data_IF_305729534905
#
_entry.id   IF_305729534905
#
_cell.length_a   1.000
_cell.length_b   1.000
_cell.length_c   1.000
_cell.angle_alpha   90.00
_cell.angle_beta   90.00
_cell.angle_gamma   90.00
#
_symmetry.space_group_name_H-M   'P 1'
#
loop_
_entity.id
_entity.type
_entity.pdbx_description
1 polymer ?
#
# COMPACT_ATOMS: atom_id res chain seq x y z
N UNK A 1 -72.68 3.30 -61.43
CA UNK A 1 -71.41 4.07 -62.38
C UNK A 1 -70.06 3.29 -61.41
N UNK A 2 -69.90 2.49 -61.64
CA UNK A 2 -68.68 1.88 -62.55
C UNK A 2 -67.72 3.05 -62.49
N UNK A 3 -66.17 2.51 -62.30
CA UNK A 3 -64.85 2.23 -63.13
C UNK A 3 -64.24 2.48 -61.80
N UNK A 4 -63.28 1.44 -61.09
CA UNK A 4 -62.11 0.80 -61.71
C UNK A 4 -60.80 1.80 -61.67
N UNK A 5 -59.86 1.70 -60.40
CA UNK A 5 -58.73 1.48 -60.75
C UNK A 5 -58.26 0.45 -60.41
N UNK A 6 -57.16 -0.08 -61.09
CA UNK A 6 -55.95 -1.18 -61.07
C UNK A 6 -54.89 -1.63 -59.75
N UNK A 7 -54.95 -2.70 -59.16
CA UNK A 7 -54.19 -3.03 -57.95
C UNK A 7 -52.82 -3.16 -59.07
N UNK A 8 -51.42 -2.43 -58.42
CA UNK A 8 -50.54 -3.12 -59.01
C UNK A 8 -49.68 -4.08 -58.09
N UNK A 9 -49.36 -5.13 -58.16
CA UNK A 9 -48.66 -6.15 -57.33
C UNK A 9 -46.79 -5.69 -57.42
N UNK A 10 -46.14 -5.50 -56.43
CA UNK A 10 -44.70 -6.07 -55.76
C UNK A 10 -43.88 -4.92 -55.13
N UNK A 11 -44.17 -5.09 -54.25
CA UNK A 11 -43.28 -4.68 -52.97
C UNK A 11 -42.87 -5.94 -52.69
N UNK A 12 -41.82 -6.38 -52.72
CA UNK A 12 -40.80 -7.08 -52.22
C UNK A 12 -40.20 -6.12 -51.13
N UNK A 13 -39.92 -6.94 -50.15
CA UNK A 13 -39.78 -6.29 -48.94
C UNK A 13 -38.12 -7.02 -48.42
N UNK A 14 -37.13 -5.51 -49.36
CA UNK A 14 -35.68 -5.98 -49.15
C UNK A 14 -35.38 -6.12 -47.36
N UNK A 15 -35.23 -7.21 -47.03
CA UNK A 15 -34.45 -7.53 -45.31
C UNK A 15 -33.42 -7.36 -45.80
N UNK A 16 -32.85 -6.24 -44.79
CA UNK A 16 -31.05 -6.00 -45.10
C UNK A 16 -30.46 -7.46 -44.71
N UNK A 17 -29.57 -8.01 -45.31
CA UNK A 17 -28.66 -9.24 -45.51
C UNK A 17 -27.63 -9.13 -44.20
N UNK A 18 -27.40 -10.28 -43.23
CA UNK A 18 -26.67 -10.21 -42.12
C UNK A 18 -25.13 -9.98 -42.48
N UNK A 19 -24.65 -9.27 -43.26
CA UNK A 19 -23.58 -9.04 -43.89
C UNK A 19 -23.43 -7.31 -43.31
N UNK A 20 -24.14 -6.49 -43.42
CA UNK A 20 -24.31 -5.59 -42.18
C UNK A 20 -23.97 -5.79 -40.88
N UNK A 21 -23.95 -6.84 -40.23
CA UNK A 21 -24.18 -6.69 -38.86
C UNK A 21 -22.28 -7.13 -39.26
N UNK A 22 -22.00 -8.24 -39.12
CA UNK A 22 -20.54 -8.96 -39.58
C UNK A 22 -19.90 -7.86 -39.73
N UNK A 23 -19.66 -6.91 -40.31
CA UNK A 23 -18.70 -5.48 -40.52
C UNK A 23 -18.56 -4.28 -39.27
N UNK A 24 -19.61 -4.88 -38.79
CA UNK A 24 -19.58 -3.69 -37.44
C UNK A 24 -19.01 -4.16 -36.24
N UNK A 25 -18.30 -5.85 -36.02
CA UNK A 25 -17.50 -6.61 -35.29
C UNK A 25 -15.99 -6.62 -35.55
N UNK A 26 -15.57 -6.07 -36.43
CA UNK A 26 -14.22 -6.23 -37.02
C UNK A 26 -13.59 -5.05 -36.68
N UNK A 27 -13.92 -4.17 -35.79
CA UNK A 27 -13.29 -2.68 -35.33
C UNK A 27 -13.02 -3.33 -33.76
N UNK A 28 -12.68 -4.30 -33.42
CA UNK A 28 -12.75 -4.57 -31.84
C UNK A 28 -11.33 -5.42 -32.37
N UNK A 29 -10.38 -4.47 -32.90
CA UNK A 29 -9.27 -4.33 -33.20
C UNK A 29 -8.35 -4.25 -30.98
N UNK A 30 -8.33 -5.37 -30.58
CA UNK A 30 -7.47 -5.52 -29.45
C UNK A 30 -5.96 -5.05 -30.16
N UNK A 31 -5.56 -4.27 -29.38
CA UNK A 31 -4.28 -3.75 -29.62
C UNK A 31 -3.17 -4.46 -29.60
N UNK A 32 -2.65 -5.04 -30.60
CA UNK A 32 -1.87 -6.19 -30.55
C UNK A 32 -0.40 -6.22 -29.30
N UNK A 33 -0.20 -7.02 -29.25
CA UNK A 33 0.27 -7.21 -28.05
C UNK A 33 1.79 -6.64 -27.85
N UNK A 34 2.50 -6.49 -29.09
CA UNK A 34 3.93 -5.95 -29.41
C UNK A 34 3.80 -4.19 -29.18
N UNK A 35 2.19 -3.50 -29.22
CA UNK A 35 2.55 -2.12 -28.97
C UNK A 35 2.16 -2.18 -27.62
N UNK A 36 1.82 -2.77 -27.12
CA UNK A 36 1.18 -3.14 -25.70
C UNK A 36 2.92 -3.09 -24.76
N UNK A 37 3.97 -4.17 -25.26
CA UNK A 37 5.10 -3.99 -24.75
C UNK A 37 6.24 -2.75 -24.93
N UNK A 38 5.83 -2.19 -26.33
CA UNK A 38 6.56 -0.87 -26.97
C UNK A 38 6.52 -0.13 -25.91
N UNK A 39 5.04 0.26 -25.57
CA UNK A 39 4.41 1.79 -24.99
C UNK A 39 5.12 1.62 -23.22
N UNK A 40 4.78 0.11 -22.55
CA UNK A 40 5.41 -0.12 -21.63
C UNK A 40 6.79 0.14 -21.27
N UNK A 41 7.90 0.16 -22.30
CA UNK A 41 9.00 0.27 -21.66
C UNK A 41 9.45 1.99 -21.92
N UNK A 42 8.70 2.75 -22.59
CA UNK A 42 9.01 4.28 -22.78
C UNK A 42 8.21 4.83 -21.67
N UNK A 43 6.99 4.69 -21.10
CA UNK A 43 6.75 4.98 -19.62
C UNK A 43 7.79 4.20 -18.73
N UNK A 44 8.84 3.60 -18.80
CA UNK A 44 9.69 2.53 -17.81
C UNK A 44 10.75 4.15 -17.66
N UNK A 45 11.25 4.49 -18.57
CA UNK A 45 12.29 5.47 -18.85
C UNK A 45 12.06 6.75 -18.28
N UNK A 46 10.96 7.15 -17.51
CA UNK A 46 10.40 7.82 -16.68
C UNK A 46 10.29 7.57 -15.12
N UNK A 47 10.02 6.76 -14.70
CA UNK A 47 9.58 6.17 -13.69
C UNK A 47 10.83 5.30 -12.96
N UNK A 48 12.11 5.38 -12.83
CA UNK A 48 13.11 4.70 -12.16
C UNK A 48 13.14 4.42 -10.86
N UNK A 49 11.66 5.16 -10.17
CA UNK A 49 12.27 5.11 -8.54
C UNK A 49 11.29 4.15 -8.21
N UNK A 50 10.28 3.66 -9.07
CA UNK A 50 9.35 2.44 -8.40
C UNK A 50 10.14 1.46 -9.36
N UNK A 51 9.93 0.03 -8.60
CA UNK A 51 10.61 -1.03 -9.13
C UNK A 51 9.51 -1.46 -10.03
N UNK A 52 10.04 -2.25 -11.50
CA UNK A 52 8.99 -2.68 -12.23
C UNK A 52 7.71 -3.53 -11.70
N UNK A 53 8.07 -4.38 -11.00
CA UNK A 53 7.30 -5.56 -10.58
C UNK A 53 6.51 -4.76 -9.30
N UNK A 54 6.81 -3.65 -8.95
CA UNK A 54 5.45 -2.47 -7.94
C UNK A 54 4.84 -1.99 -8.60
N UNK A 55 5.64 -1.19 -9.86
CA UNK A 55 5.15 -0.12 -10.77
C UNK A 55 3.59 -0.80 -11.23
N UNK A 56 3.76 -2.59 -11.52
CA UNK A 56 3.15 -3.06 -12.04
C UNK A 56 1.73 -3.37 -11.04
N UNK A 57 1.84 -3.56 -10.51
CA UNK A 57 0.98 -3.78 -8.98
C UNK A 57 0.00 -2.30 -8.80
N UNK A 58 0.45 -1.10 -8.77
CA UNK A 58 0.24 -0.07 -8.88
C UNK A 58 -0.67 0.37 -9.66
N UNK A 59 -0.63 0.30 -10.77
CA UNK A 59 -1.36 0.30 -12.41
C UNK A 59 -2.41 -0.43 -12.09
N UNK A 60 -2.37 -2.40 -11.53
CA UNK A 60 -3.50 -3.08 -11.11
C UNK A 60 -4.58 -2.50 -10.31
N UNK A 61 -3.99 -2.03 -8.93
CA UNK A 61 -5.35 -1.68 -8.18
C UNK A 61 -5.74 0.06 -8.25
N UNK A 62 -5.18 0.61 -9.68
CA UNK A 62 -5.59 2.05 -9.88
C UNK A 62 -5.17 2.62 -8.81
N UNK A 63 -3.89 2.61 -8.29
CA UNK A 63 -3.21 3.64 -7.36
C UNK A 63 -2.50 5.12 -8.03
N UNK A 64 -2.52 4.71 -9.45
CA UNK A 64 -2.02 6.11 -10.43
C UNK A 64 -2.97 6.44 -11.18
N UNK A 65 -3.14 8.01 -11.79
CA UNK A 65 -3.53 8.33 -12.84
C UNK A 65 -3.32 7.43 -14.73
N UNK A 66 -2.36 6.64 -14.44
CA UNK A 66 -2.35 5.39 -16.00
C UNK A 66 -2.67 4.31 -15.54
N UNK A 67 -3.46 4.16 -14.88
CA UNK A 67 -4.09 2.67 -14.65
C UNK A 67 -5.63 3.09 -15.25
N UNK A 68 -5.83 4.50 -15.31
CA UNK A 68 -7.19 4.83 -16.44
C UNK A 68 -6.96 4.96 -17.71
N UNK A 69 -5.83 4.82 -18.57
CA UNK A 69 -5.78 4.74 -19.95
C UNK A 69 -6.16 3.65 -20.53
N UNK A 70 -6.25 2.49 -19.94
CA UNK A 70 -6.41 1.28 -20.29
C UNK A 70 -7.40 0.37 -19.91
N UNK A 71 -7.94 -0.32 -20.91
CA UNK A 71 -9.29 -1.12 -20.21
C UNK A 71 -8.94 -2.24 -19.37
N UNK A 72 -8.17 -3.49 -19.58
CA UNK A 72 -7.31 -4.15 -18.62
C UNK A 72 -7.55 -3.47 -17.06
N UNK A 73 -7.02 -2.53 -16.53
CA UNK A 73 -6.72 -2.15 -15.33
C UNK A 73 -8.11 -1.79 -14.88
N UNK A 74 -9.14 -0.77 -15.55
CA UNK A 74 -10.05 -0.66 -15.17
C UNK A 74 -10.77 -2.37 -14.54
N UNK A 75 -10.85 -2.97 -15.59
CA UNK A 75 -11.12 -4.33 -14.98
C UNK A 75 -11.05 -4.73 -13.76
N UNK A 76 -9.32 -4.85 -13.75
CA UNK A 76 -8.56 -5.37 -12.13
C UNK A 76 -8.89 -4.27 -11.42
N UNK A 77 -9.08 -3.03 -11.61
CA UNK A 77 -9.60 -2.13 -10.24
C UNK A 77 -10.90 -2.44 -9.61
N UNK A 78 -11.96 -2.88 -11.00
CA UNK A 78 -13.46 -3.18 -10.23
C UNK A 78 -13.55 -4.51 -9.71
N UNK A 79 -12.80 -5.14 -10.26
CA UNK A 79 -12.62 -7.39 -9.71
C UNK A 79 -11.98 -6.94 -8.22
N UNK A 80 -11.03 -6.04 -8.27
CA UNK A 80 -10.44 -5.75 -6.92
C UNK A 80 -11.60 -5.40 -5.81
N UNK A 81 -12.25 -4.22 -5.44
CA UNK A 81 -13.39 -3.44 -5.36
C UNK A 81 -14.59 -4.52 -5.12
N UNK A 82 -14.78 -5.42 -5.47
CA UNK A 82 -15.71 -6.30 -5.52
C UNK A 82 -14.91 -7.42 -4.76
N UNK A 83 -13.97 -7.92 -4.80
CA UNK A 83 -13.41 -8.93 -3.84
C UNK A 83 -13.04 -7.66 -2.66
N UNK A 84 -12.67 -6.99 -2.40
CA UNK A 84 -12.58 -6.42 -0.81
C UNK A 84 -14.59 -6.35 -0.23
N UNK A 85 -15.28 -5.57 -1.38
CA UNK A 85 -16.83 -5.95 -0.46
C UNK A 85 -16.71 -7.08 -0.12
N UNK A 86 -17.01 -8.13 -0.73
CA UNK A 86 -16.84 -9.82 -0.51
C UNK A 86 -16.09 -10.41 0.53
N UNK A 87 -15.19 -9.56 0.34
CA UNK A 87 -14.46 -10.37 1.63
C UNK A 87 -14.74 -10.00 3.22
N UNK A 88 -15.05 -8.71 2.81
CA UNK A 88 -15.67 -7.61 4.07
C UNK A 88 -17.06 -8.40 4.69
N UNK A 89 -18.08 -8.44 3.93
CA UNK A 89 -19.32 -8.99 3.88
C UNK A 89 -19.55 -10.21 4.29
N UNK A 90 -18.76 -11.35 3.60
CA UNK A 90 -18.52 -12.66 4.01
C UNK A 90 -17.76 -12.61 5.51
N UNK A 91 -16.93 -12.06 5.69
CA UNK A 91 -16.22 -12.04 7.29
C UNK A 91 -17.56 -11.40 8.38
N UNK A 92 -18.64 -10.27 7.77
CA UNK A 92 -19.37 -10.09 9.09
C UNK A 92 -20.75 -10.87 8.80
N UNK A 93 -21.21 -11.85 7.95
CA UNK A 93 -21.83 -12.56 7.98
C UNK A 93 -21.57 -13.58 9.13
N UNK A 94 -20.28 -14.47 8.14
CA UNK A 94 -19.60 -14.78 9.53
C UNK A 94 -19.92 -14.70 11.17
N UNK A 95 -19.01 -13.65 11.38
CA UNK A 95 -19.15 -12.90 12.73
C UNK A 95 -20.21 -12.94 13.37
N UNK A 96 -21.74 -12.57 12.50
CA UNK A 96 -22.85 -12.23 13.18
C UNK A 96 -23.60 -13.80 13.33
N UNK A 97 -23.72 -14.52 12.47
CA UNK A 97 -23.77 -16.12 12.38
C UNK A 97 -23.35 -16.57 14.00
N UNK A 98 -22.40 -16.72 14.60
CA UNK A 98 -21.41 -17.42 15.41
C UNK A 98 -21.30 -16.78 16.59
N UNK A 99 -22.50 -16.35 16.70
CA UNK A 99 -22.69 -14.78 18.20
C UNK A 99 -22.78 -15.28 19.50
N UNK A 100 -21.62 -14.92 19.39
CA UNK A 100 -20.68 -14.94 20.90
C UNK A 100 -20.03 -13.68 20.83
N UNK A 101 -20.17 -13.30 21.92
CA UNK A 101 -20.16 -11.61 22.49
C UNK A 101 -18.62 -11.62 22.24
N UNK A 102 -17.89 -12.40 23.06
CA UNK A 102 -16.62 -12.61 23.13
C UNK A 102 -15.66 -12.74 21.98
N UNK A 103 -16.07 -13.90 20.99
CA UNK A 103 -15.75 -14.29 19.61
C UNK A 103 -15.86 -12.85 18.56
N UNK A 104 -17.29 -12.32 18.84
CA UNK A 104 -17.21 -11.13 18.35
C UNK A 104 -16.21 -9.78 18.62
N UNK A 105 -15.95 -9.96 19.60
CA UNK A 105 -15.20 -8.46 19.89
C UNK A 105 -13.61 -8.94 19.21
N UNK A 106 -13.24 -10.15 19.36
CA UNK A 106 -11.89 -10.50 18.46
C UNK A 106 -12.11 -10.26 16.82
N UNK A 107 -13.19 -11.01 16.60
CA UNK A 107 -13.27 -10.96 15.59
C UNK A 107 -13.66 -9.43 14.55
N UNK A 108 -14.50 -8.62 15.00
CA UNK A 108 -14.63 -7.12 15.23
C UNK A 108 -13.28 -6.39 14.77
N UNK A 109 -12.04 -6.64 15.68
CA UNK A 109 -10.93 -5.90 15.63
C UNK A 109 -10.18 -6.49 13.78
N UNK A 110 -10.42 -7.67 14.08
CA UNK A 110 -10.02 -8.34 12.48
C UNK A 110 -10.87 -7.67 11.24
N UNK A 111 -12.51 -7.60 11.56
CA UNK A 111 -12.84 -6.66 10.45
C UNK A 111 -13.14 -5.84 10.09
N UNK A 112 -12.57 -4.77 10.80
CA UNK A 112 -11.84 -3.01 10.75
C UNK A 112 -11.17 -3.26 10.06
N UNK A 113 -9.89 -4.08 10.44
CA UNK A 113 -8.45 -3.94 9.20
C UNK A 113 -8.78 -4.03 8.14
N UNK A 114 -9.96 -4.59 7.66
CA UNK A 114 -10.56 -4.70 6.52
C UNK A 114 -11.03 -3.34 5.90
N UNK A 115 -11.84 -3.24 6.39
CA UNK A 115 -12.36 -1.67 6.46
C UNK A 115 -11.78 -0.74 6.29
N UNK A 116 -10.92 -0.79 6.86
CA UNK A 116 -9.51 0.09 6.89
C UNK A 116 -9.00 0.46 5.21
N UNK A 117 -8.61 -1.04 5.29
CA UNK A 117 -7.64 -1.62 3.66
C UNK A 117 -8.66 -0.78 2.45
N UNK A 118 -10.32 -0.76 2.70
CA UNK A 118 -10.79 -0.81 1.55
C UNK A 118 -10.91 1.09 1.88
N UNK A 119 -10.68 1.83 2.56
CA UNK A 119 -10.28 2.86 3.36
C UNK A 119 -9.40 3.42 2.56
N UNK A 120 -8.14 2.86 2.67
CA UNK A 120 -6.64 2.73 2.10
C UNK A 120 -7.10 2.93 0.41
N UNK A 121 -7.53 1.73 0.00
CA UNK A 121 -7.70 1.73 -1.71
C UNK A 121 -8.26 2.88 -1.94
N UNK A 122 -9.44 3.81 -1.24
CA UNK A 122 -10.48 4.36 -1.74
C UNK A 122 -9.91 5.91 -1.40
N UNK A 123 -9.04 6.49 -0.62
CA UNK A 123 -8.36 7.67 -0.78
C UNK A 123 -6.88 7.49 -1.29
N UNK A 124 -6.19 6.63 -1.92
CA UNK A 124 -5.22 6.48 -2.55
C UNK A 124 -5.72 6.58 -3.98
N UNK A 125 -7.08 6.43 -4.23
CA UNK A 125 -7.67 6.22 -5.54
C UNK A 125 -7.68 8.04 -5.89
N UNK A 126 -8.35 8.52 -4.82
CA UNK A 126 -9.12 9.86 -5.19
C UNK A 126 -7.70 10.47 -4.99
N UNK A 127 -6.07 10.27 -4.74
CA UNK A 127 -5.40 11.03 -4.49
C UNK A 127 -4.05 10.72 -5.90
N UNK A 128 -4.79 9.87 -6.76
CA UNK A 128 -4.00 8.76 -7.53
C UNK A 128 -3.11 10.21 -8.96
N UNK A 129 -3.78 11.04 -9.05
CA UNK A 129 -3.18 12.04 -9.94
C UNK A 129 -1.98 12.33 -8.97
N UNK A 130 -1.93 13.19 -8.23
CA UNK A 130 -1.37 13.78 -7.05
C UNK A 130 0.48 12.55 -7.12
N UNK A 131 0.01 11.28 -6.65
CA UNK A 131 0.12 10.01 -6.40
C UNK A 131 1.37 10.37 -8.13
N UNK A 132 1.07 10.11 -8.72
CA UNK A 132 1.83 9.97 -10.05
C UNK A 132 2.39 11.24 -10.61
N UNK A 133 2.13 12.90 -10.42
CA UNK A 133 3.03 13.42 -10.43
C UNK A 133 4.16 13.49 -9.51
N UNK A 134 3.74 13.37 -8.18
CA UNK A 134 4.96 13.10 -6.81
C UNK A 134 5.61 12.11 -7.33
N UNK A 135 5.92 10.58 -8.39
CA UNK A 135 6.64 9.66 -8.14
C UNK A 135 7.34 10.48 -9.56
N UNK A 136 7.00 11.16 -10.09
CA UNK A 136 7.77 11.36 -11.63
C UNK A 136 8.56 12.57 -11.48
N UNK A 137 7.96 13.69 -10.34
CA UNK A 137 9.15 14.92 -9.48
C UNK A 137 10.15 13.84 -8.90
N UNK A 138 10.12 13.00 -8.64
CA UNK A 138 10.83 12.28 -7.31
C UNK A 138 12.18 11.45 -7.95
N UNK A 139 11.67 10.85 -9.48
CA UNK A 139 12.59 10.28 -10.12
C UNK A 139 13.66 11.41 -10.75
N UNK A 140 13.20 12.42 -11.18
CA UNK A 140 14.25 13.88 -11.66
C UNK A 140 15.69 14.19 -10.35
N UNK A 141 15.13 13.28 -9.45
CA UNK A 141 15.84 13.85 -8.31
C UNK A 141 16.89 12.32 -7.61
N UNK A 142 16.01 11.41 -7.48
CA UNK A 142 16.53 10.00 -6.77
C UNK A 142 15.98 8.75 -7.63
N UNK A 143 17.03 7.93 -8.06
CA UNK A 143 16.73 6.63 -8.23
C UNK A 143 16.65 5.85 -7.16
N UNK A 144 16.11 4.76 -7.16
CA UNK A 144 15.85 3.74 -6.35
C UNK A 144 16.97 2.90 -6.26
N UNK A 145 17.31 2.64 -4.99
CA UNK A 145 18.70 2.36 -4.41
C UNK A 145 18.79 0.87 -4.51
N UNK A 146 18.09 0.09 -4.40
CA UNK A 146 17.79 -1.29 -4.21
C UNK A 146 16.91 -2.09 -4.96
N UNK A 147 16.23 -1.75 -6.60
CA UNK A 147 15.76 -2.09 -7.29
C UNK A 147 15.31 -3.49 -7.24
N UNK A 148 16.39 -4.51 -7.62
CA UNK A 148 16.42 -5.99 -7.49
C UNK A 148 15.64 -7.00 -6.33
N UNK A 149 16.73 -6.05 -4.91
CA UNK A 149 15.94 -6.95 -3.37
C UNK A 149 14.42 -6.38 -3.47
N UNK A 150 13.87 -5.08 -3.93
CA UNK A 150 12.57 -4.60 -3.44
C UNK A 150 11.45 -5.58 -4.53
N UNK A 151 12.25 -5.97 -5.88
CA UNK A 151 11.43 -6.87 -6.57
C UNK A 151 11.11 -8.19 -6.47
N UNK A 152 12.46 -8.67 -6.07
CA UNK A 152 11.69 -9.83 -5.35
C UNK A 152 10.93 -9.86 -3.69
N UNK A 153 10.70 -8.90 -2.93
CA UNK A 153 9.86 -8.72 -1.78
C UNK A 153 8.36 -8.31 -2.62
N UNK A 154 8.30 -7.59 -3.08
CA UNK A 154 6.86 -7.56 -4.21
C UNK A 154 6.51 -8.58 -4.39
N UNK A 155 7.53 -9.70 -5.18
CA UNK A 155 7.05 -10.77 -5.82
C UNK A 155 6.53 -11.74 -4.33
N UNK A 156 7.52 -11.87 -3.21
CA UNK A 156 7.22 -12.61 -1.88
C UNK A 156 5.89 -12.11 -1.33
N UNK A 157 5.57 -11.04 -1.20
CA UNK A 157 4.31 -10.36 -0.80
C UNK A 157 3.04 -11.13 -1.84
N UNK A 158 3.25 -10.89 -2.97
CA UNK A 158 2.40 -11.81 -3.82
C UNK A 158 2.14 -13.24 -4.36
N UNK A 159 2.67 -14.05 -3.63
CA UNK A 159 2.34 -15.22 -3.35
C UNK A 159 1.89 -16.02 -2.38
N UNK A 160 2.34 -14.86 -1.55
CA UNK A 160 2.03 -14.84 0.64
C UNK A 160 0.59 -15.70 0.43
N UNK A 161 -0.48 -14.71 0.26
CA UNK A 161 -1.68 -15.22 -0.47
C UNK A 161 -2.25 -16.51 -0.52
N UNK A 162 -1.67 -17.22 -1.87
CA UNK A 162 -1.48 -18.64 -2.27
C UNK A 162 -0.49 -19.32 -1.04
N UNK A 163 0.39 -18.97 -0.72
CA UNK A 163 0.51 -20.17 0.36
C UNK A 163 0.02 -19.79 1.77
N UNK A 164 -0.67 -19.02 1.92
CA UNK A 164 -1.56 -18.57 3.03
C UNK A 164 -2.95 -19.52 2.91
N UNK A 165 -3.43 -19.76 1.70
CA UNK A 165 -4.41 -20.67 0.91
C UNK A 165 -4.50 -21.91 1.11
N UNK A 166 -3.40 -22.61 1.13
CA UNK A 166 -3.03 -23.57 0.93
C UNK A 166 -2.40 -24.01 2.14
N UNK A 167 -1.94 -23.76 2.95
CA UNK A 167 -1.76 -23.79 4.18
C UNK A 167 -3.06 -23.46 5.45
N UNK A 168 -3.72 -22.91 5.14
CA UNK A 168 -5.36 -23.16 5.19
C UNK A 168 -6.00 -24.52 5.20
N UNK A 169 -6.17 -24.69 3.83
CA UNK A 169 -6.45 -26.20 3.11
C UNK A 169 -6.10 -27.38 4.06
N UNK A 170 -4.45 -27.39 4.49
CA UNK A 170 -3.96 -28.44 5.50
C UNK A 170 -4.56 -28.24 7.05
N UNK A 171 -5.59 -27.90 7.03
CA UNK A 171 -5.89 -27.85 8.19
C UNK A 171 -6.95 -28.76 9.39
N UNK A 172 -6.68 -29.50 10.31
CA UNK A 172 -7.25 -30.82 10.56
C UNK A 172 -8.58 -30.69 11.12
N UNK A 173 -9.23 -29.93 10.91
CA UNK A 173 -11.09 -29.64 10.61
C UNK A 173 -11.46 -28.59 9.56
N UNK A 174 -11.28 -29.45 8.81
CA UNK A 174 -11.69 -29.59 7.42
C UNK A 174 -13.20 -28.91 6.89
N UNK A 175 -13.98 -29.33 7.75
CA UNK A 175 -15.74 -29.59 7.77
C UNK A 175 -15.98 -28.27 8.88
N UNK A 176 -15.54 -27.79 9.75
CA UNK A 176 -15.74 -27.12 10.57
C UNK A 176 -15.44 -25.92 10.20
N UNK A 177 -14.29 -25.44 9.47
CA UNK A 177 -13.92 -24.65 8.78
C UNK A 177 -14.79 -24.08 7.37
N UNK A 178 -14.75 -25.01 6.55
CA UNK A 178 -15.80 -25.08 5.49
C UNK A 178 -17.44 -24.74 5.83
N UNK A 179 -17.71 -25.10 6.82
CA UNK A 179 -19.14 -24.63 7.77
C UNK A 179 -19.06 -23.35 7.81
N UNK A 180 -17.53 -22.78 8.77
CA UNK A 180 -17.41 -21.38 9.01
C UNK A 180 -17.73 -20.83 7.29
N UNK A 181 -16.95 -20.91 6.68
CA UNK A 181 -16.59 -19.90 5.28
C UNK A 181 -17.95 -20.68 4.39
N UNK A 182 -19.16 -21.46 4.94
CA UNK A 182 -20.53 -21.22 4.01
C UNK A 182 -21.25 -20.84 4.84
N UNK A 183 -21.39 -20.21 5.58
CA UNK A 183 -22.35 -19.30 6.46
C UNK A 183 -23.09 -20.03 7.51
N UNK A 184 -22.60 -21.75 8.20
CA UNK A 184 -23.50 -22.17 8.62
C UNK A 184 -23.85 -23.55 7.72
N UNK A 185 -24.29 -23.48 6.42
CA UNK A 185 -24.09 -24.59 5.64
C UNK A 185 -22.79 -26.04 5.97
N UNK A 186 -23.60 -27.01 6.49
CA UNK A 186 -23.03 -28.04 5.93
C UNK A 186 -22.81 -28.77 4.77
N UNK A 187 -21.25 -29.03 3.81
CA UNK A 187 -20.59 -29.38 2.96
C UNK A 187 -20.34 -30.83 3.37
N UNK A 188 -20.88 -31.79 2.52
CA UNK A 188 -20.65 -33.26 2.68
C UNK A 188 -19.38 -33.33 1.18
N UNK A 189 -19.55 -32.73 0.36
CA UNK A 189 -18.09 -32.86 -0.39
C UNK A 189 -16.62 -32.26 0.12
N UNK A 190 -15.59 -33.48 0.21
CA UNK A 190 -14.12 -33.12 0.73
C UNK A 190 -13.82 -31.95 -0.09
N UNK A 191 -13.86 -32.42 -1.31
CA UNK A 191 -13.06 -31.62 -2.48
C UNK A 191 -13.81 -29.71 -2.11
N UNK A 192 -15.29 -30.06 -2.27
CA UNK A 192 -16.28 -28.22 -2.31
C UNK A 192 -15.60 -27.43 -0.52
N UNK A 193 -15.15 -28.42 0.32
CA UNK A 193 -14.64 -27.83 1.16
C UNK A 193 -13.46 -26.96 1.15
N UNK A 194 -12.63 -28.11 0.23
CA UNK A 194 -11.20 -27.34 0.43
C UNK A 194 -11.44 -26.18 -0.59
N UNK A 195 -12.21 -26.32 -1.38
CA UNK A 195 -12.40 -25.21 -2.75
C UNK A 195 -12.39 -24.08 -1.93
N UNK A 196 -13.96 -24.02 -1.17
CA UNK A 196 -13.98 -22.62 -0.69
C UNK A 196 -13.37 -22.31 0.51
N UNK A 197 -12.38 -23.15 1.34
CA UNK A 197 -11.68 -22.89 1.95
C UNK A 197 -9.83 -21.67 1.66
N UNK A 198 -9.98 -22.43 0.28
CA UNK A 198 -8.79 -21.58 -0.67
C UNK A 198 -9.43 -20.80 -1.00
N UNK A 199 -10.40 -20.75 -1.85
CA UNK A 199 -10.52 -19.47 -2.39
C UNK A 199 -11.10 -18.33 -1.40
N UNK A 200 -11.71 -18.48 -0.32
CA UNK A 200 -12.21 -17.44 1.19
C UNK A 200 -10.87 -16.74 1.64
N UNK A 201 -10.02 -17.94 2.21
CA UNK A 201 -8.51 -17.39 2.57
C UNK A 201 -7.86 -16.58 1.49
N UNK A 202 -7.55 -17.10 0.24
CA UNK A 202 -7.07 -16.09 -0.87
C UNK A 202 -7.42 -14.93 -1.30
N UNK A 203 -8.63 -14.45 -1.33
CA UNK A 203 -9.55 -13.10 -1.08
C UNK A 203 -9.39 -12.50 0.02
N UNK A 204 -9.19 -12.64 1.08
CA UNK A 204 -8.98 -12.14 2.04
C UNK A 204 -7.71 -11.40 1.75
N UNK A 205 -6.90 -12.78 2.03
CA UNK A 205 -5.46 -12.44 2.47
C UNK A 205 -5.00 -11.29 1.44
N UNK A 206 -5.71 -11.66 -0.07
CA UNK A 206 -5.15 -10.41 -1.20
C UNK A 206 -5.64 -9.27 -0.86
N UNK A 207 -6.61 -8.99 0.03
CA UNK A 207 -7.45 -7.61 0.33
C UNK A 207 -6.60 -7.33 1.41
N UNK A 208 -6.54 -7.55 2.49
CA UNK A 208 -5.34 -7.90 3.84
C UNK A 208 -4.69 -9.16 4.41
N UNK A 209 -3.52 -9.41 4.38
CA UNK A 209 -2.71 -8.30 4.81
C UNK A 209 -1.72 -7.78 2.85
N UNK A 210 -2.01 -8.17 2.22
CA UNK A 210 -0.97 -7.93 0.89
C UNK A 210 -1.78 -6.99 -0.08
N UNK A 211 -2.52 -6.24 -0.15
CA UNK A 211 -2.46 -5.06 -0.67
C UNK A 211 -2.27 -3.94 0.42
N UNK A 212 -2.73 -3.99 1.53
CA UNK A 212 -1.97 -3.32 2.59
C UNK A 212 -0.52 -3.05 2.57
N UNK A 213 0.14 -4.17 2.54
CA UNK A 213 1.68 -4.60 2.53
C UNK A 213 2.56 -3.88 1.37
N UNK A 214 1.68 -3.32 0.06
CA UNK A 214 2.11 -3.43 -1.36
C UNK A 214 2.17 -1.73 -1.07
N UNK A 215 1.01 -1.25 -0.38
CA UNK A 215 0.93 0.27 0.05
C UNK A 215 2.13 0.75 1.06
N UNK A 216 1.40 -0.11 1.66
CA UNK A 216 3.06 0.60 2.47
C UNK A 216 4.16 0.25 2.40
N UNK A 217 4.60 -0.50 1.37
CA UNK A 217 6.61 -0.80 0.33
C UNK A 217 6.29 0.42 -0.49
N UNK A 218 5.00 1.12 -1.31
CA UNK A 218 4.87 1.98 -1.81
C UNK A 218 5.33 3.45 -1.26
N UNK A 219 5.14 3.61 0.22
CA UNK A 219 5.18 4.84 0.99
C UNK A 219 6.72 4.58 1.33
N UNK A 220 6.50 3.61 1.71
CA UNK A 220 8.41 3.38 2.38
C UNK A 220 9.58 3.42 1.46
N UNK A 221 9.24 3.05 -0.20
CA UNK A 221 10.12 3.74 -0.99
C UNK A 221 10.35 4.88 -1.32
N UNK A 222 9.19 5.57 -1.28
CA UNK A 222 9.17 7.15 -1.53
C UNK A 222 9.62 7.39 -0.40
N UNK A 223 9.79 7.52 0.72
CA UNK A 223 10.17 8.16 1.78
C UNK A 223 11.89 7.61 1.77
N UNK A 224 12.21 6.47 1.22
CA UNK A 224 13.56 6.07 1.29
C UNK A 224 14.40 6.73 0.14
N UNK A 225 13.78 7.19 -0.68
CA UNK A 225 14.22 7.90 -2.04
C UNK A 225 14.71 9.24 -1.60
N UNK A 226 14.01 9.94 -0.81
CA UNK A 226 13.84 11.02 -0.11
C UNK A 226 14.94 11.26 0.79
N UNK A 227 15.04 10.01 1.67
CA UNK A 227 16.15 9.75 2.70
C UNK A 227 17.59 10.14 1.96
N UNK A 228 17.55 9.51 0.56
CA UNK A 228 18.63 8.86 -0.48
C UNK A 228 19.05 9.91 -1.20
N UNK A 229 18.52 11.11 -1.41
CA UNK A 229 18.51 11.86 -1.66
C UNK A 229 19.22 13.23 -0.80
N UNK A 230 18.67 13.32 0.76
CA UNK A 230 19.44 14.24 1.71
C UNK A 230 20.09 13.62 2.49
N UNK A 231 20.74 12.46 2.34
CA UNK A 231 21.76 11.37 2.26
C UNK A 231 23.05 12.13 1.15
N UNK A 232 22.75 12.11 -0.09
CA UNK A 232 23.69 12.50 -1.01
C UNK A 232 24.03 13.87 -0.62
N UNK A 233 23.21 14.92 -0.39
CA UNK A 233 23.37 16.12 -0.49
C UNK A 233 24.25 16.63 0.88
N UNK A 234 23.99 15.60 2.28
CA UNK A 234 24.82 15.86 3.06
C UNK A 234 26.13 15.66 3.00
N UNK A 235 26.34 14.37 2.34
CA UNK A 235 27.53 13.46 1.95
C UNK A 235 28.52 14.82 0.76
N UNK A 236 27.74 15.34 0.29
CA UNK A 236 28.37 16.60 -0.68
C UNK A 236 28.80 17.91 0.21
N UNK A 237 28.57 17.93 0.79
CA UNK A 237 28.53 19.29 2.01
C UNK A 237 29.66 18.79 2.93
N UNK A 238 29.80 17.75 3.44
CA UNK A 238 30.74 17.10 4.39
C UNK A 238 32.01 16.91 3.48
N UNK A 239 32.36 16.83 2.37
CA UNK A 239 33.71 16.25 1.43
C UNK A 239 34.04 17.58 0.58
N UNK A 240 32.93 18.91 0.31
CA UNK A 240 33.32 20.18 -0.32
C UNK A 240 34.38 20.57 1.06
N UNK A 241 35.68 21.44 0.14
CA UNK A 241 36.03 22.35 1.45
C UNK A 241 35.76 23.42 1.94
N UNK A 242 36.13 24.33 3.08
CA UNK A 242 35.37 25.30 3.27
C UNK A 242 35.44 26.72 2.18
N UNK A 243 36.16 26.54 1.68
CA UNK A 243 36.99 27.40 0.77
C UNK A 243 36.12 27.40 -0.76
N UNK A 244 35.87 26.20 -1.48
CA UNK A 244 34.49 25.47 -2.31
C UNK A 244 32.67 26.04 -1.37
N UNK A 245 33.04 25.79 -0.70
CA UNK A 245 31.64 26.59 0.35
C UNK A 245 31.03 27.45 -0.29
N UNK A 246 31.10 28.10 -1.43
CA UNK A 246 30.63 29.86 -1.38
C UNK A 246 29.11 30.07 -1.68
N UNK A 247 28.91 31.35 -1.76
CA UNK A 247 27.20 31.19 -1.57
C UNK A 247 26.34 30.93 -2.77
N UNK A 248 27.22 30.64 -3.96
CA UNK A 248 26.76 30.05 -5.22
C UNK A 248 26.15 28.35 -4.63
N UNK A 249 27.26 28.21 -3.99
CA UNK A 249 26.99 26.51 -3.68
C UNK A 249 25.62 26.19 -2.62
N UNK A 250 25.83 27.25 -1.61
CA UNK A 250 24.92 27.69 -0.92
C UNK A 250 23.74 27.41 -0.94
N UNK A 251 23.32 28.15 -2.30
CA UNK A 251 22.17 28.30 -2.52
C UNK A 251 21.84 27.43 -3.65
N UNK A 252 22.73 26.67 -4.31
CA UNK A 252 22.54 25.43 -5.09
C UNK A 252 21.28 24.39 -4.23
N UNK A 253 22.31 23.89 -2.90
CA UNK A 253 22.24 22.93 -2.05
C UNK A 253 21.34 23.23 -1.45
N UNK A 254 20.56 24.73 -1.00
CA UNK A 254 19.07 25.26 -0.41
C UNK A 254 17.89 25.21 -1.18
N UNK A 255 18.04 25.51 -3.07
CA UNK A 255 17.28 25.02 -3.81
C UNK A 255 17.27 22.84 -4.28
N UNK A 256 18.36 22.79 -3.97
CA UNK A 256 17.90 21.33 -3.88
C UNK A 256 17.43 20.52 -3.10
N UNK A 257 17.65 21.01 -1.53
CA UNK A 257 16.92 21.10 -0.49
C UNK A 257 15.44 21.33 -0.98
N UNK A 258 15.09 22.68 -1.09
CA UNK A 258 13.59 23.08 -1.12
C UNK A 258 12.85 21.96 -2.37
N UNK A 259 13.51 21.67 -3.26
CA UNK A 259 12.81 20.83 -3.87
C UNK A 259 12.68 18.96 -3.70
N UNK A 260 13.07 18.97 -2.41
CA UNK A 260 12.88 17.81 -1.59
C UNK A 260 11.85 17.80 -0.62
N UNK A 261 11.52 19.17 0.15
CA UNK A 261 10.89 19.59 0.85
C UNK A 261 9.33 19.76 0.20
N UNK A 262 9.33 20.32 -0.91
CA UNK A 262 8.28 20.36 -1.73
C UNK A 262 7.77 18.93 -2.12
N UNK A 263 8.20 18.03 -2.15
CA UNK A 263 8.09 16.81 -2.25
C UNK A 263 7.59 15.97 -1.23
N UNK A 264 8.05 15.79 -0.09
CA UNK A 264 8.39 15.18 1.36
C UNK A 264 6.58 15.85 1.74
N UNK A 265 6.50 17.08 1.60
CA UNK A 265 4.94 17.88 2.10
C UNK A 265 4.01 17.30 1.17
N UNK A 266 4.32 16.96 -0.26
CA UNK A 266 3.09 16.08 -1.36
C UNK A 266 3.16 14.80 -0.71
N UNK A 267 4.42 13.88 -0.60
CA UNK A 267 4.12 12.24 0.08
C UNK A 267 3.16 12.55 1.41
N UNK A 268 3.76 13.36 2.20
CA UNK A 268 3.01 13.54 3.30
C UNK A 268 1.04 13.78 3.73
N UNK A 269 0.66 14.92 2.15
CA UNK A 269 -0.45 15.22 1.55
C UNK A 269 -1.16 14.06 1.53
N UNK A 270 -0.50 13.00 0.68
CA UNK A 270 -1.17 11.83 -0.11
C UNK A 270 -1.27 10.77 0.55
N UNK A 271 -0.56 10.73 1.85
CA UNK A 271 -0.15 9.19 2.27
C UNK A 271 -0.51 9.87 3.95
N UNK A 272 -1.18 10.75 4.00
CA UNK A 272 -1.15 11.44 5.80
C UNK A 272 -2.37 10.15 6.36
N UNK A 273 -3.54 10.12 5.70
CA UNK A 273 -4.89 9.34 5.82
C UNK A 273 -4.35 7.74 5.13
N UNK A 274 -3.99 7.58 4.58
CA UNK A 274 -3.38 5.80 4.26
C UNK A 274 -3.17 5.72 5.33
N UNK A 275 -1.98 5.89 5.63
CA UNK A 275 -0.85 5.82 6.62
C UNK A 275 -1.49 5.44 7.91
N UNK A 276 -2.26 6.73 8.24
CA UNK A 276 -2.76 6.23 9.63
C UNK A 276 -3.89 4.88 9.40
N UNK A 277 -4.30 4.82 8.37
CA UNK A 277 -5.07 3.39 8.30
C UNK A 277 -4.37 2.30 8.46
N UNK A 278 -3.08 2.24 7.52
CA UNK A 278 -1.99 1.25 7.46
C UNK A 278 -1.88 0.75 9.19
N UNK A 279 -1.40 2.26 9.88
CA UNK A 279 -0.84 1.44 11.39
C UNK A 279 -2.32 1.02 11.99
N UNK A 280 -3.39 2.07 11.80
CA UNK A 280 -4.40 1.23 13.04
C UNK A 280 -4.60 -0.15 12.57
N UNK A 281 -5.02 -0.56 11.16
CA UNK A 281 -5.34 -1.86 10.59
C UNK A 281 -4.52 -2.68 10.97
N UNK A 282 -3.23 -2.73 10.41
CA UNK A 282 -1.86 -3.62 11.41
C UNK A 282 -2.00 -3.50 13.01
N UNK A 283 -2.09 -2.43 13.67
CA UNK A 283 -2.37 -2.76 15.36
C UNK A 283 -3.59 -3.28 15.59
N UNK A 284 -4.73 -3.14 15.16
CA UNK A 284 -5.92 -3.49 15.50
C UNK A 284 -5.68 -5.56 14.80
N UNK A 285 -4.86 -5.58 13.52
CA UNK A 285 -4.59 -6.99 13.09
C UNK A 285 -3.69 -7.60 14.29
N UNK A 286 -2.46 -7.33 15.17
CA UNK A 286 -1.61 -7.35 15.95
C UNK A 286 -2.59 -7.94 17.09
N UNK A 287 -3.24 -6.47 17.78
CA UNK A 287 -4.11 -6.81 18.80
C UNK A 287 -5.55 -7.92 19.11
N UNK A 288 -5.74 -8.45 17.52
CA UNK A 288 -6.98 -9.50 17.24
C UNK A 288 -6.17 -10.65 17.56
N UNK A 289 -4.64 -10.82 17.24
CA UNK A 289 -3.66 -12.05 17.25
C UNK A 289 -3.50 -12.21 18.78
N UNK A 290 -3.26 -11.06 19.65
CA UNK A 290 -3.10 -11.59 20.78
C UNK A 290 -4.07 -11.95 21.84
N UNK A 291 -5.08 -10.95 21.58
CA UNK A 291 -6.93 -11.22 22.09
C UNK A 291 -7.17 -12.80 21.81
N UNK A 292 -6.85 -13.32 20.46
CA UNK A 292 -7.22 -14.97 20.23
C UNK A 292 -6.28 -15.98 20.80
N UNK A 293 -4.91 -15.57 20.97
CA UNK A 293 -4.14 -16.04 21.97
C UNK A 293 -4.81 -15.88 22.75
N UNK A 294 -5.04 -15.00 23.88
CA UNK A 294 -5.67 -15.69 25.15
C UNK A 294 -6.80 -16.06 25.39
N UNK A 295 -7.61 -15.81 24.95
CA UNK A 295 -9.19 -16.18 24.75
C UNK A 295 -9.44 -17.89 24.33
N UNK A 296 -8.74 -18.40 23.41
CA UNK A 296 -9.03 -19.61 23.38
C UNK A 296 -7.67 -20.79 23.94
N UNK A 297 -8.44 -21.28 24.39
CA UNK A 297 -7.38 -22.53 25.50
C UNK A 297 -6.41 -23.61 24.63
N UNK A 298 -5.97 -24.27 25.14
CA UNK A 298 -5.02 -25.02 24.75
C UNK A 298 -5.29 -26.10 23.61
N UNK A 299 -6.45 -26.74 23.73
CA UNK A 299 -7.30 -27.33 23.48
C UNK A 299 -7.86 -27.32 21.92
N UNK A 300 -8.59 -26.04 21.77
CA UNK A 300 -9.45 -25.37 20.73
C UNK A 300 -8.52 -24.55 19.90
N UNK A 301 -7.61 -24.11 20.49
CA UNK A 301 -6.67 -23.46 19.17
C UNK A 301 -5.52 -24.32 18.61
N UNK A 302 -5.95 -25.55 18.25
CA UNK A 302 -4.48 -26.23 18.26
C UNK A 302 -4.37 -26.36 16.45
N UNK A 303 -4.92 -25.64 16.03
CA UNK A 303 -4.50 -25.42 14.10
C UNK A 303 -4.75 -24.54 13.39
N UNK A 304 -6.07 -24.33 13.07
CA UNK A 304 -6.59 -23.29 12.47
C UNK A 304 -6.10 -21.75 12.99
N UNK A 305 -6.92 -21.18 13.94
CA UNK A 305 -6.39 -20.31 14.54
C UNK A 305 -5.04 -20.02 14.48
N UNK A 306 -4.39 -20.77 15.44
CA UNK A 306 -2.72 -20.67 15.61
C UNK A 306 -2.00 -20.25 13.94
N UNK A 307 -2.33 -20.76 12.86
CA UNK A 307 -1.51 -20.77 11.84
C UNK A 307 -2.48 -19.31 11.16
N UNK A 308 -3.75 -19.05 11.17
CA UNK A 308 -4.29 -17.72 10.87
C UNK A 308 -3.71 -16.43 11.96
N UNK A 309 -3.38 -16.62 13.05
CA UNK A 309 -2.48 -15.75 13.71
C UNK A 309 -1.32 -15.49 13.44
N UNK A 310 -0.41 -16.60 13.22
CA UNK A 310 1.07 -16.31 12.94
C UNK A 310 0.81 -15.57 11.84
N UNK A 311 0.25 -16.21 10.87
CA UNK A 311 0.30 -15.37 9.51
C UNK A 311 0.15 -13.91 9.82
N UNK A 312 -1.34 -13.30 9.83
CA UNK A 312 -1.33 -11.76 10.43
C UNK A 312 -0.68 -11.56 10.97
N UNK A 313 -0.25 -11.81 12.39
CA UNK A 313 0.21 -11.45 13.68
C UNK A 313 1.93 -10.82 12.83
N UNK A 314 2.59 -11.95 12.34
CA UNK A 314 4.34 -11.78 11.65
C UNK A 314 3.74 -10.85 10.59
N UNK A 315 2.76 -10.57 9.70
CA UNK A 315 2.82 -10.19 8.53
C UNK A 315 2.45 -8.17 9.25
N UNK A 316 1.83 -8.25 9.97
CA UNK A 316 0.88 -6.93 10.08
C UNK A 316 2.38 -6.16 11.31
N UNK A 317 2.77 -7.21 12.15
CA UNK A 317 4.10 -6.53 13.06
C UNK A 317 5.26 -6.37 12.04
N UNK A 318 6.00 -7.30 10.71
CA UNK A 318 6.83 -6.00 10.57
C UNK A 318 6.51 -5.00 9.23
N UNK A 319 4.82 -5.28 8.64
CA UNK A 319 4.58 -3.56 8.34
C UNK A 319 4.94 -2.41 9.09
N UNK A 320 4.29 -2.64 10.27
CA UNK A 320 4.35 -1.74 11.53
C UNK A 320 5.44 -1.09 11.23
N UNK A 321 6.61 -2.19 11.96
CA UNK A 321 7.92 -1.85 12.30
C UNK A 321 8.61 -1.10 11.16
N UNK A 322 8.26 -1.73 9.61
CA UNK A 322 9.34 -1.22 8.54
C UNK A 322 8.08 0.25 8.19
N UNK A 323 7.38 0.28 7.88
CA UNK A 323 6.82 1.93 8.45
C UNK A 323 7.25 2.85 9.62
N UNK A 324 7.22 2.34 10.36
CA UNK A 324 7.59 3.54 11.62
C UNK A 324 9.04 3.53 11.36
N UNK A 325 9.71 2.83 10.97
CA UNK A 325 11.50 2.97 10.90
C UNK A 325 11.65 3.72 9.80
N UNK A 326 11.23 3.53 8.29
CA UNK A 326 11.35 4.20 7.33
C UNK A 326 11.08 5.42 7.59
N UNK A 327 9.69 5.75 7.54
CA UNK A 327 9.20 7.02 7.64
C UNK A 327 9.69 8.00 8.79
N UNK A 328 9.83 7.15 10.20
CA UNK A 328 10.73 8.10 11.70
C UNK A 328 12.27 8.50 10.95
N UNK A 329 12.91 7.90 9.92
CA UNK A 329 14.10 7.78 9.52
C UNK A 329 14.33 9.13 9.01
N UNK A 330 13.24 9.66 8.12
CA UNK A 330 13.48 11.07 7.46
C UNK A 330 13.54 12.24 8.10
N UNK A 331 13.06 12.65 9.46
CA UNK A 331 12.83 13.61 9.75
C UNK A 331 15.00 13.95 10.50
N UNK A 332 14.98 12.97 10.34
CA UNK A 332 16.66 12.49 11.27
C UNK A 332 18.11 13.08 9.96
N UNK A 333 17.72 12.39 8.54
CA UNK A 333 17.95 12.83 7.83
C UNK A 333 18.20 14.50 7.23
N UNK A 334 17.01 15.16 7.13
CA UNK A 334 17.13 16.10 7.47
C UNK A 334 17.47 17.09 8.24
N UNK A 335 17.52 16.70 9.76
CA UNK A 335 18.15 17.38 10.80
C UNK A 335 19.81 16.80 10.74
N UNK A 336 20.05 16.20 10.21
CA UNK A 336 21.71 16.25 9.96
C UNK A 336 22.28 16.51 8.92
N UNK A 337 21.11 16.72 7.55
CA UNK A 337 21.89 17.70 6.48
C UNK A 337 21.71 19.15 7.15
N UNK A 338 20.79 20.02 8.00
CA UNK A 338 20.84 21.16 8.99
C UNK A 338 22.23 20.82 9.60
N UNK A 339 22.51 19.95 10.27
CA UNK A 339 23.72 20.38 10.84
C UNK A 339 24.91 20.40 10.37
N UNK A 340 25.11 19.21 9.11
CA UNK A 340 26.25 19.54 7.98
C UNK A 340 26.75 20.68 7.43
N UNK A 341 25.56 21.24 6.84
CA UNK A 341 25.11 22.70 6.70
C UNK A 341 26.06 23.85 7.54
N UNK A 342 25.50 23.74 8.34
CA UNK A 342 25.28 25.00 9.83
C UNK A 342 26.73 24.63 9.91
N UNK A 343 27.64 23.38 10.30
CA UNK A 343 28.85 23.38 10.76
C UNK A 343 29.63 23.91 10.00
N UNK A 344 29.56 23.48 8.48
CA UNK A 344 30.68 24.17 7.30
C UNK A 344 30.06 25.40 6.93
N UNK A 345 29.24 26.02 6.95
CA UNK A 345 28.86 27.40 7.08
C UNK A 345 30.17 28.19 8.35
N UNK A 346 29.79 27.80 9.48
CA UNK A 346 30.44 28.15 10.94
C UNK A 346 31.90 28.13 10.41
N UNK A 347 32.31 27.13 9.66
CA UNK A 347 33.84 26.93 9.09
C UNK A 347 34.32 27.65 8.59
N UNK A 348 33.76 27.97 7.45
CA UNK A 348 33.55 29.13 6.48
C UNK A 348 34.00 30.59 7.03
N UNK A 349 32.97 31.02 7.65
CA UNK A 349 33.35 32.11 8.44
C UNK A 349 34.49 32.10 8.99
N UNK A 350 35.12 31.09 9.89
CA UNK A 350 36.31 30.91 10.74
C UNK A 350 37.19 31.24 9.85
N UNK A 351 37.43 30.24 8.90
CA UNK A 351 38.77 30.57 7.50
C UNK A 351 38.48 31.86 6.10
N UNK A 352 37.48 32.32 6.13
CA UNK A 352 37.10 33.49 5.00
C UNK A 352 37.39 34.57 6.24
N UNK A 353 38.39 35.36 5.85
CA UNK A 353 38.10 36.55 6.96
C UNK A 353 37.53 38.09 5.84
N UNK A 354 37.35 38.21 5.02
CA UNK A 354 37.01 39.36 4.25
C UNK A 354 34.99 39.05 4.29
N UNK A 355 34.47 40.33 4.61
CA UNK A 355 33.28 40.21 5.40
C UNK A 355 32.08 40.57 4.72
N UNK A 356 32.18 40.86 3.14
CA UNK A 356 31.52 41.46 2.26
C UNK A 356 30.35 40.22 1.50
N UNK A 357 30.19 39.29 1.92
CA UNK A 357 29.29 38.44 1.52
C UNK A 357 27.72 38.15 2.37
N UNK A 358 26.87 38.59 1.44
CA UNK A 358 25.47 38.77 2.38
C UNK A 358 25.13 37.28 2.67
N UNK A 359 25.00 37.20 4.44
CA UNK A 359 24.25 36.01 5.06
C UNK A 359 23.42 35.43 4.52
N UNK A 360 23.15 34.79 3.92
CA UNK A 360 22.13 33.93 3.55
C UNK A 360 21.48 33.07 4.30
N UNK A 361 21.62 33.70 5.28
CA UNK A 361 21.50 32.98 6.60
C UNK A 361 19.67 33.37 7.42
N UNK A 362 18.83 32.66 7.43
CA UNK A 362 17.44 32.61 8.69
C UNK A 362 16.69 31.76 7.80
N UNK A 363 15.98 32.10 7.19
CA UNK A 363 14.50 31.85 6.89
C UNK A 363 14.40 30.30 6.32
N UNK A 364 15.35 29.60 5.75
CA UNK A 364 14.70 28.42 4.97
C UNK A 364 15.25 26.90 5.51
N UNK A 365 15.93 27.17 6.71
CA UNK A 365 16.16 26.28 7.72
C UNK A 365 15.44 26.33 9.29
N UNK A 366 14.95 27.80 9.60
CA UNK A 366 13.71 27.64 10.69
C UNK A 366 12.89 27.53 10.79
N UNK A 367 12.55 26.65 9.99
CA UNK A 367 11.24 26.53 9.42
C UNK A 367 11.18 24.72 9.93
N UNK A 368 10.23 24.63 10.72
CA UNK A 368 9.88 23.50 11.83
C UNK A 368 10.23 22.26 11.12
N UNK A 369 10.54 21.61 12.30
CA UNK A 369 11.48 20.24 11.77
C UNK A 369 10.09 19.42 11.74
N UNK A 370 10.51 18.94 9.93
CA UNK A 370 9.62 18.66 9.21
C UNK A 370 9.55 17.07 9.99
N UNK A 371 8.35 16.64 10.60
CA UNK A 371 8.18 14.97 10.84
C UNK A 371 6.78 14.27 10.03
N UNK A 372 6.92 13.50 9.71
CA UNK A 372 5.72 13.03 8.56
C UNK A 372 4.29 12.77 10.09
N UNK A 373 3.22 13.32 9.82
CA UNK A 373 1.92 12.50 10.66
C UNK A 373 1.14 11.89 10.02
N UNK A 374 0.63 11.13 10.58
CA UNK A 374 -1.02 10.34 10.46
C UNK A 374 -1.97 10.70 10.48
N UNK A 375 -2.47 11.58 9.60
CA UNK A 375 -3.58 12.72 9.83
C UNK A 375 -3.44 13.51 11.09
N UNK A 376 -2.02 14.33 11.51
CA UNK A 376 -1.40 14.72 12.20
C UNK A 376 -1.89 13.97 14.00
N UNK A 377 -2.53 13.39 13.69
CA UNK A 377 -2.43 12.27 15.13
C UNK A 377 -0.96 11.70 16.14
N UNK A 378 -0.36 10.82 14.76
CA UNK A 378 0.62 9.98 15.14
C UNK A 378 1.46 10.27 14.43
N UNK A 379 2.30 10.48 14.84
CA UNK A 379 3.78 11.32 14.77
C UNK A 379 4.95 10.56 14.55
N UNK A 380 5.23 10.21 13.16
CA UNK A 380 6.22 9.19 13.10
C UNK A 380 7.88 9.28 13.33
N UNK A 381 8.06 9.28 15.15
CA UNK A 381 9.46 8.86 15.51
C UNK A 381 9.72 7.57 15.44
N UNK A 382 11.13 7.46 15.67
CA UNK A 382 11.97 6.53 16.03
C UNK A 382 11.09 5.63 17.63
N UNK A 383 11.18 6.80 18.84
CA UNK A 383 10.31 6.45 19.95
C UNK A 383 9.04 5.96 19.79
N UNK A 384 7.86 6.41 18.60
CA UNK A 384 7.03 5.72 18.57
C UNK A 384 6.65 4.09 18.60
N UNK A 385 8.15 3.37 17.42
CA UNK A 385 8.11 2.25 17.79
C UNK A 385 8.79 1.54 18.96
N UNK A 386 8.81 2.69 20.22
CA UNK A 386 9.61 1.61 21.00
C UNK A 386 8.03 1.73 21.94
N UNK A 387 7.29 3.17 21.56
CA UNK A 387 5.95 3.02 22.24
C UNK A 387 5.07 1.87 22.08
N UNK A 388 5.04 1.53 20.63
CA UNK A 388 4.15 0.23 20.11
C UNK A 388 4.90 -0.93 20.47
N UNK A 389 6.17 -1.27 20.42
CA UNK A 389 6.82 -2.38 21.18
C UNK A 389 6.33 -2.59 22.65
N UNK A 390 6.48 -1.58 23.53
CA UNK A 390 5.73 -1.51 25.02
C UNK A 390 4.49 -1.60 25.04
N UNK A 391 3.54 -1.16 24.35
CA UNK A 391 2.26 -1.36 24.45
C UNK A 391 1.87 -2.61 24.32
N UNK A 392 2.41 -2.74 22.71
CA UNK A 392 2.54 -4.57 22.61
C UNK A 392 2.99 -5.77 23.80
N UNK A 393 4.20 -5.46 24.25
CA UNK A 393 4.42 -6.36 25.20
C UNK A 393 3.42 -6.05 26.59
N UNK A 394 3.12 -4.85 26.78
CA UNK A 394 2.25 -4.60 28.32
C UNK A 394 1.12 -5.48 28.25
N UNK A 395 0.50 -5.23 27.01
CA UNK A 395 -0.99 -5.61 27.15
C UNK A 395 -0.62 -7.77 26.66
N UNK A 396 0.66 -7.88 26.12
CA UNK A 396 0.64 -9.60 26.24
C UNK A 396 1.03 -9.93 27.53
N UNK A 397 1.59 -9.20 28.31
CA UNK A 397 2.37 -9.58 29.64
C UNK A 397 1.39 -9.45 30.25
N UNK A 398 0.27 -8.54 30.50
CA UNK A 398 -0.83 -8.34 31.11
C UNK A 398 -1.82 -9.56 30.73
N UNK A 399 -1.92 -9.35 30.10
CA UNK A 399 -2.71 -10.89 29.58
C UNK A 399 -2.32 -12.05 29.81
N UNK A 400 -0.87 -12.37 29.43
CA UNK A 400 -0.38 -14.07 30.60
C UNK A 400 -0.39 -13.65 31.99
N UNK A 401 -0.30 -12.45 32.67
CA UNK A 401 -0.70 -12.55 33.86
C UNK A 401 -1.93 -12.95 34.38
N UNK A 402 -3.00 -12.24 33.93
CA UNK A 402 -4.04 -12.65 33.56
C UNK A 402 -4.78 -14.18 33.55
N UNK A 403 -3.98 -14.71 32.60
CA UNK A 403 -4.35 -16.25 32.91
C UNK A 403 -4.24 -16.81 33.66
N UNK A 404 -3.02 -16.92 34.50
CA UNK A 404 -2.67 -17.46 35.68
C UNK A 404 -3.18 -17.86 36.57
N UNK A 405 -4.03 -16.51 37.12
CA UNK A 405 -5.37 -16.11 37.97
C UNK A 405 -5.96 -16.47 37.71
N UNK A 406 -6.75 -17.46 37.13
CA UNK A 406 -8.06 -18.39 36.54
C UNK A 406 -7.67 -19.83 36.76
N UNK A 407 -6.32 -19.99 36.94
CA UNK A 407 -6.44 -21.54 37.23
C UNK A 407 -6.03 -21.69 38.62
#
# INVERSE_FOLDING_TARGET
>A
MSKHTLVRPDQLICLPTLESYARSQDKLILPSRDKFFFKMSNLRSETQVVPSFLWKFILMFGLVAESDKHAFYKITIFTFHLIAVFSITSGWISALIQFDIHRFKLKFANLMSFVLALGISYTMRRKRKSLSITIRKLSKISVCPQEKKINYLVLFLSILPIIYAVYSSLAANLSWLAKYHAFGNNIESKMAQILIIVTQCFLSAVVHPTFTNLVALLYCILCQCCTSALTTLTQEILQMSPKQFGPYKQLDILRRKAKIDDILEKIQAIFSLPAFFLIAGNFLSCGSVIGKHLYFGKEMYRSYHMKESVFYGISSFFCLTIILWVAGGVPIQVQKLKEAFYKKEHLRLLTITDFDEPTLKKGLFEDTDFVFTGCDIISFKRSTILALFGALLTYTVLAVSTTHHTD
#
